data_IF_785425629805
#
_entry.id   IF_785425629805
#
_cell.length_a   1.000
_cell.length_b   1.000
_cell.length_c   1.000
_cell.angle_alpha   90.00
_cell.angle_beta   90.00
_cell.angle_gamma   90.00
#
_symmetry.space_group_name_H-M   'P 1'
#
loop_
_entity.id
_entity.type
_entity.pdbx_description
1 polymer ?
#
# COMPACT_ATOMS: atom_id res chain seq x y z
N UNK A 1 5.20 -4.04 -14.30
CA UNK A 1 5.17 -5.12 -14.93
C UNK A 1 4.09 -6.21 -14.33
N UNK A 2 4.13 -5.92 -12.84
CA UNK A 2 2.98 -7.14 -12.16
C UNK A 2 1.74 -7.11 -12.94
N UNK A 3 1.08 -6.26 -13.50
CA UNK A 3 -0.35 -5.93 -14.07
C UNK A 3 -0.27 -6.28 -15.78
N UNK A 4 0.60 -6.74 -16.10
CA UNK A 4 0.25 -7.78 -17.22
C UNK A 4 0.37 -8.90 -17.19
N UNK A 5 1.20 -9.72 -16.18
CA UNK A 5 1.09 -10.72 -15.92
C UNK A 5 -0.51 -11.06 -15.58
N UNK A 6 -1.64 -10.43 -14.93
CA UNK A 6 -2.78 -10.70 -14.62
C UNK A 6 -3.79 -11.02 -15.78
N UNK A 7 -3.21 -10.17 -17.14
CA UNK A 7 -4.02 -10.20 -18.37
C UNK A 7 -3.95 -11.38 -18.53
N UNK A 8 -3.05 -12.33 -18.32
CA UNK A 8 -2.22 -14.01 -18.85
C UNK A 8 -3.67 -14.45 -18.10
N UNK A 9 -4.26 -14.54 -17.03
CA UNK A 9 -4.90 -15.47 -15.89
C UNK A 9 -6.52 -14.92 -15.90
N UNK A 10 -7.01 -13.97 -16.55
CA UNK A 10 -8.39 -13.63 -16.72
C UNK A 10 -8.91 -13.23 -15.22
N UNK A 11 -8.02 -12.60 -14.26
CA UNK A 11 -8.43 -12.02 -12.84
C UNK A 11 -8.85 -10.63 -12.50
N UNK A 12 -9.91 -10.02 -12.40
CA UNK A 12 -9.91 -8.75 -11.94
C UNK A 12 -9.31 -7.78 -10.66
N UNK A 13 -9.06 -9.20 -9.83
CA UNK A 13 -8.42 -8.76 -8.94
C UNK A 13 -6.94 -9.69 -8.79
N UNK A 14 -5.56 -8.77 -9.02
CA UNK A 14 -4.41 -8.98 -9.10
C UNK A 14 -4.16 -9.74 -7.65
N UNK A 15 -4.24 -10.86 -6.96
CA UNK A 15 -3.68 -11.48 -5.88
C UNK A 15 -2.18 -11.29 -5.02
N UNK A 16 -1.04 -11.37 -6.62
CA UNK A 16 -0.04 -10.49 -6.25
C UNK A 16 0.22 -9.14 -5.77
N UNK A 17 -0.67 -8.31 -6.20
CA UNK A 17 -0.92 -6.74 -5.83
C UNK A 17 -1.06 -6.93 -4.19
N UNK A 18 -2.04 -7.53 -3.84
CA UNK A 18 -2.68 -7.74 -2.52
C UNK A 18 -1.46 -7.92 -2.00
N UNK A 19 -0.79 -9.34 -1.91
CA UNK A 19 0.01 -9.68 -1.37
C UNK A 19 1.69 -8.57 -0.95
N UNK A 20 1.55 -7.86 -2.32
CA UNK A 20 2.96 -6.95 -2.85
C UNK A 20 2.79 -5.80 -1.67
N UNK A 21 1.63 -5.31 -1.57
CA UNK A 21 1.16 -4.38 -0.85
C UNK A 21 0.85 -4.63 0.92
N UNK A 22 0.81 -5.74 1.03
CA UNK A 22 1.16 -6.27 2.67
C UNK A 22 2.68 -6.05 2.44
N UNK A 23 3.31 -6.71 1.80
CA UNK A 23 4.56 -7.26 2.04
C UNK A 23 5.40 -5.58 2.34
N UNK A 24 5.43 -4.66 1.12
CA UNK A 24 5.87 -3.48 1.56
C UNK A 24 5.51 -3.07 2.45
N UNK A 25 3.90 -3.18 3.19
CA UNK A 25 3.49 -2.18 4.46
C UNK A 25 4.05 -3.02 5.39
N UNK A 26 4.31 -4.69 5.98
CA UNK A 26 4.92 -4.95 6.66
C UNK A 26 6.25 -4.53 6.74
N UNK A 27 6.97 -4.51 5.53
CA UNK A 27 8.18 -4.06 5.64
C UNK A 27 8.68 -2.67 6.47
N UNK A 28 7.53 -2.15 5.53
CA UNK A 28 7.70 -0.27 6.04
C UNK A 28 7.60 -0.41 7.41
N UNK A 29 6.75 -1.02 8.39
CA UNK A 29 6.82 -1.13 9.91
C UNK A 29 7.94 -1.64 10.46
N UNK A 30 8.70 -2.45 9.87
CA UNK A 30 9.87 -3.23 10.37
C UNK A 30 11.20 -2.22 10.45
N UNK A 31 11.17 -1.58 9.41
CA UNK A 31 12.70 -0.58 9.03
C UNK A 31 12.19 0.78 9.32
N UNK A 32 11.04 1.34 9.53
CA UNK A 32 10.68 2.73 10.09
C UNK A 32 11.38 2.89 11.75
N UNK A 33 12.44 4.24 11.32
CA UNK A 33 12.74 4.43 12.67
C UNK A 33 12.62 5.26 13.51
N UNK A 34 10.77 6.32 13.20
CA UNK A 34 10.28 7.07 13.60
C UNK A 34 8.98 6.95 12.67
N UNK A 35 7.71 7.38 13.39
CA UNK A 35 6.73 7.84 13.06
C UNK A 35 6.49 8.84 11.58
N UNK A 36 7.41 9.51 11.27
CA UNK A 36 7.55 10.83 10.48
C UNK A 36 7.92 9.99 8.87
N UNK A 37 9.36 8.68 9.13
CA UNK A 37 9.59 7.93 8.22
C UNK A 37 8.34 6.85 7.72
N UNK A 38 7.91 6.58 8.12
CA UNK A 38 6.54 5.75 8.58
C UNK A 38 5.53 6.22 7.73
N UNK A 39 5.06 7.42 8.49
CA UNK A 39 3.94 8.27 7.12
C UNK A 39 4.38 8.47 5.83
N UNK A 40 6.21 8.71 5.85
CA UNK A 40 6.17 9.21 4.31
C UNK A 40 5.74 7.86 3.61
N UNK A 41 6.78 6.98 3.72
CA UNK A 41 6.81 5.79 3.39
C UNK A 41 5.15 5.01 3.13
N UNK A 42 4.14 5.04 3.44
CA UNK A 42 2.86 4.54 3.99
C UNK A 42 2.04 5.93 2.71
N UNK A 43 2.51 6.89 2.78
CA UNK A 43 1.90 7.69 1.87
C UNK A 43 2.13 7.46 0.29
N UNK A 44 3.57 7.14 0.30
CA UNK A 44 4.06 6.92 -0.62
C UNK A 44 3.70 5.41 -1.57
N UNK A 45 3.42 4.48 -0.83
CA UNK A 45 2.90 3.53 -1.17
C UNK A 45 1.50 3.40 -1.50
N UNK A 46 0.65 4.51 -0.77
CA UNK A 46 -0.92 4.62 -1.42
C UNK A 46 -0.58 5.62 -2.81
N UNK A 47 0.17 6.34 -2.78
CA UNK A 47 0.32 7.61 -3.78
C UNK A 47 0.65 6.30 -5.11
N UNK A 48 1.72 5.00 -5.07
CA UNK A 48 2.16 4.44 -5.75
C UNK A 48 0.89 3.25 -6.52
N UNK A 49 0.15 3.14 -5.41
CA UNK A 49 -0.84 2.20 -5.80
C UNK A 49 -2.00 2.53 -6.29
N UNK A 50 -2.42 3.94 -5.88
CA UNK A 50 -3.20 4.80 -7.31
C UNK A 50 -2.52 4.92 -7.93
N UNK A 51 -1.48 5.24 -8.35
CA UNK A 51 -1.00 5.93 -10.04
C UNK A 51 -0.84 4.41 -10.59
N UNK A 52 -0.83 3.30 -10.10
CA UNK A 52 -0.66 1.91 -10.69
C UNK A 52 -2.04 1.60 -11.43
N UNK A 53 -3.00 1.99 -10.41
CA UNK A 53 -4.24 1.32 -10.72
C UNK A 53 -4.89 2.25 -11.74
N UNK A 54 -4.68 4.15 -11.47
CA UNK A 54 -5.05 5.28 -13.07
C UNK A 54 -4.18 4.51 -14.07
N UNK A 55 -3.07 4.49 -14.09
CA UNK A 55 -2.23 4.06 -15.30
C UNK A 55 -2.67 2.71 -15.96
N UNK A 56 -2.95 1.79 -15.66
CA UNK A 56 -3.59 0.36 -15.68
C UNK A 56 -5.04 0.76 -16.29
N UNK A 57 -5.96 1.22 -15.80
CA UNK A 57 -7.39 1.77 -16.15
C UNK A 57 -7.38 2.40 -17.70
N UNK A 58 -6.36 3.26 -17.71
CA UNK A 58 -6.25 4.15 -18.80
C UNK A 58 -5.26 3.99 -20.23
N UNK A 59 -4.45 3.01 -20.03
CA UNK A 59 -3.76 1.96 -20.83
C UNK A 59 -4.35 0.84 -20.83
N UNK A 60 -5.65 0.01 -20.70
CA UNK A 60 -6.83 -0.95 -20.80
C UNK A 60 -7.63 -0.12 -21.19
N UNK A 61 -8.31 1.19 -21.15
CA UNK A 61 -9.16 1.60 -22.13
C UNK A 61 -9.10 2.07 -23.27
N UNK A 62 -7.82 2.59 -23.55
CA UNK A 62 -7.49 3.31 -24.61
C UNK A 62 -6.44 1.68 -25.68
N UNK A 63 -6.49 0.69 -25.03
CA UNK A 63 -5.72 -0.32 -26.04
C UNK A 63 -5.93 -1.61 -25.93
N UNK A 64 -7.26 -1.87 -25.48
CA UNK A 64 -8.25 -3.37 -25.07
C UNK A 64 -9.24 -2.75 -25.22
N UNK A 65 -10.21 -2.31 -24.50
CA UNK A 65 -11.51 -1.83 -24.48
C UNK A 65 -12.17 -1.02 -24.21
N UNK A 66 -12.43 -0.01 -25.32
CA UNK A 66 -12.89 1.50 -25.26
C UNK A 66 -14.03 1.80 -25.17
N UNK A 67 -14.02 0.98 -23.93
CA UNK A 67 -15.90 0.91 -23.40
C UNK A 67 -16.11 1.96 -21.80
N UNK A 68 -17.04 2.24 -21.78
CA UNK A 68 -17.53 3.48 -20.91
C UNK A 68 -16.97 2.83 -19.76
N UNK A 69 -17.86 1.44 -19.20
CA UNK A 69 -17.78 0.86 -18.13
C UNK A 69 -16.25 0.05 -17.63
N UNK A 70 -15.01 0.69 -18.64
CA UNK A 70 -13.38 0.22 -17.93
C UNK A 70 -13.46 1.19 -16.66
N UNK A 71 -13.55 2.73 -17.38
CA UNK A 71 -12.81 3.56 -16.06
C UNK A 71 -13.75 3.51 -14.49
N UNK A 72 -15.14 3.09 -14.87
CA UNK A 72 -15.66 3.17 -13.60
C UNK A 72 -15.06 1.27 -12.78
N UNK A 73 -14.92 0.53 -13.44
CA UNK A 73 -14.14 -0.60 -12.98
C UNK A 73 -13.26 -0.37 -12.31
N UNK A 74 -12.20 0.97 -12.94
CA UNK A 74 -10.54 0.59 -12.64
C UNK A 74 -11.05 1.57 -11.38
N UNK A 75 -11.89 2.33 -11.44
CA UNK A 75 -12.27 3.58 -9.66
C UNK A 75 -12.72 2.69 -8.63
N UNK A 76 -13.13 1.60 -8.91
CA UNK A 76 -13.92 0.56 -7.83
C UNK A 76 -12.73 -0.34 -7.33
N UNK A 77 -12.12 -0.67 -8.45
CA UNK A 77 -10.91 -1.42 -7.88
C UNK A 77 -9.48 -0.68 -6.98
N UNK A 78 -9.49 0.74 -7.61
CA UNK A 78 -8.54 1.76 -7.08
C UNK A 78 -9.22 1.98 -5.44
N UNK A 79 -10.31 2.38 -5.25
CA UNK A 79 -11.11 2.24 -3.81
C UNK A 79 -10.73 1.23 -3.18
N UNK A 80 -11.29 -0.02 -3.76
CA UNK A 80 -10.67 -1.29 -3.36
C UNK A 80 -9.11 -1.56 -2.56
N UNK A 81 -8.07 -1.62 -3.26
CA UNK A 81 -6.85 -1.59 -2.86
C UNK A 81 -6.21 -0.44 -2.10
N UNK A 82 -7.18 0.71 -2.35
CA UNK A 82 -6.93 2.17 -1.60
C UNK A 82 -7.23 2.23 -0.14
N UNK A 83 -8.65 1.63 0.38
CA UNK A 83 -8.93 0.85 1.58
C UNK A 83 -8.20 -0.09 2.53
N UNK A 84 -7.70 -0.96 1.83
CA UNK A 84 -6.59 -1.91 1.85
C UNK A 84 -5.41 -1.79 2.34
N UNK A 85 -4.51 -0.92 1.60
CA UNK A 85 -3.81 -0.04 1.46
C UNK A 85 -4.10 1.06 2.86
N UNK A 86 -4.73 1.58 3.00
CA UNK A 86 -4.93 2.29 4.64
C UNK A 86 -5.17 1.49 5.49
N UNK A 87 -5.88 0.54 5.61
CA UNK A 87 -6.10 -0.37 6.98
C UNK A 87 -4.79 -1.10 7.30
N UNK A 88 -3.95 -1.52 6.51
CA UNK A 88 -2.63 -1.88 6.48
C UNK A 88 -1.50 -0.83 7.50
N UNK A 89 -1.78 0.29 6.40
CA UNK A 89 -0.95 1.81 7.51
C UNK A 89 -1.62 2.06 8.83
N UNK A 90 -3.30 1.75 8.87
CA UNK A 90 -3.45 2.40 9.95
C UNK A 90 -3.31 1.27 11.59
N UNK A 91 -2.85 0.10 10.68
CA UNK A 91 -2.30 -1.22 11.94
C UNK A 91 -0.86 -0.87 11.73
N UNK A 92 -0.06 -0.42 10.72
CA UNK A 92 1.35 0.07 11.10
C UNK A 92 1.60 0.84 12.01
N UNK A 93 0.59 1.85 12.07
CA UNK A 93 0.77 3.74 13.01
C UNK A 93 0.51 2.69 14.30
N UNK A 94 -0.16 2.15 14.39
CA UNK A 94 -0.19 1.56 16.00
C UNK A 94 1.01 0.91 16.79
N UNK A 95 1.18 -0.16 15.30
CA UNK A 95 2.13 -0.76 15.91
C UNK A 95 3.60 -0.05 15.72
N UNK A 96 3.84 0.82 15.17
CA UNK A 96 5.03 2.21 15.26
C UNK A 96 5.15 3.09 16.64
N UNK A 97 3.66 3.69 16.68
CA UNK A 97 3.30 4.35 18.04
C UNK A 97 3.98 3.45 19.32
N UNK A 98 3.44 2.13 19.45
CA UNK A 98 4.20 1.23 20.46
C UNK A 98 5.66 0.97 20.73
N UNK A 99 6.07 0.70 19.22
CA UNK A 99 7.64 0.76 19.15
C UNK A 99 8.26 1.81 20.02
N UNK A 100 8.26 3.07 19.07
CA UNK A 100 8.90 4.47 19.64
C UNK A 100 8.41 4.43 21.12
N UNK A 101 7.14 3.77 22.02
CA UNK A 101 7.02 4.08 23.15
C UNK A 101 8.06 3.01 24.18
N UNK A 102 8.66 1.98 23.61
CA UNK A 102 9.29 0.83 24.41
C UNK A 102 10.48 1.68 24.46
N UNK A 103 11.05 2.20 23.13
CA UNK A 103 12.46 2.37 23.09
C UNK A 103 12.90 3.97 24.13
N UNK A 104 11.65 4.64 23.94
CA UNK A 104 11.55 5.81 25.08
C UNK A 104 11.60 5.33 26.29
N UNK A 105 10.97 4.37 27.01
CA UNK A 105 11.03 3.63 28.25
C UNK A 105 12.23 2.66 28.75
N UNK A 106 12.96 2.22 27.76
CA UNK A 106 14.25 1.92 27.50
C UNK A 106 15.47 2.69 27.96
N UNK A 107 15.47 3.84 27.27
CA UNK A 107 16.01 5.02 27.37
C UNK A 107 16.21 5.58 28.42
N UNK A 108 14.99 5.85 28.98
CA UNK A 108 15.05 6.21 30.62
C UNK A 108 15.29 5.86 31.29
N UNK A 109 15.16 4.17 31.50
CA UNK A 109 15.86 3.04 31.99
C UNK A 109 17.06 2.70 32.26
N UNK A 110 17.86 3.36 31.67
CA UNK A 110 19.50 3.17 31.00
C UNK A 110 20.14 4.10 30.99
N UNK A 111 19.18 5.48 31.36
CA UNK A 111 20.04 6.99 32.02
C UNK A 111 20.84 6.41 33.53
N UNK A 112 19.85 5.73 34.18
CA UNK A 112 19.46 5.92 35.96
C UNK A 112 20.77 4.86 36.20
N UNK A 113 21.76 4.59 35.46
CA UNK A 113 23.23 3.89 36.39
C UNK A 113 24.24 4.66 35.81
#
# INVERSE_FOLDING_TARGET
>A
MFFIVDKLRGTLISRYLLVTIILLGVLNMCLAKGMKEYLFFSLLLVLSTAGGVVLYTLYYYNFVSADFETPIVGVFVMLLYGVLAAVVAAVGTVVVVIKDRIAEKRVSKGVGV
#
